data_IF_744047383161
#
_entry.id   IF_744047383161
#
_cell.length_a   1.000
_cell.length_b   1.000
_cell.length_c   1.000
_cell.angle_alpha   90.00
_cell.angle_beta   90.00
_cell.angle_gamma   90.00
#
_symmetry.space_group_name_H-M   'P 1'
#
loop_
_entity.id
_entity.type
_entity.pdbx_description
1 polymer ?
#
# COMPACT_ATOMS: atom_id res chain seq x y z
N UNK A 1 15.73 28.78 13.95
CA UNK A 1 14.01 28.92 13.87
C UNK A 1 13.86 28.17 12.13
N UNK A 2 13.73 27.08 11.96
CA UNK A 2 12.85 25.96 11.99
C UNK A 2 13.75 25.23 11.13
N UNK A 3 14.42 24.11 11.91
CA UNK A 3 14.72 23.19 10.98
C UNK A 3 13.16 21.67 11.05
N UNK A 4 13.65 21.45 9.77
CA UNK A 4 12.44 20.55 9.54
C UNK A 4 12.56 19.49 8.14
N UNK A 5 13.53 19.91 7.63
CA UNK A 5 13.50 18.47 6.24
C UNK A 5 13.40 16.80 6.91
N UNK A 6 12.01 16.94 7.43
CA UNK A 6 11.83 15.42 7.47
C UNK A 6 11.97 14.56 6.19
N UNK A 7 13.02 13.94 6.39
CA UNK A 7 13.69 12.91 5.59
C UNK A 7 12.51 12.32 5.04
N UNK A 8 11.88 12.33 3.46
CA UNK A 8 10.16 11.40 3.24
C UNK A 8 10.44 9.98 3.37
N UNK A 9 11.36 9.06 4.21
CA UNK A 9 11.58 8.15 5.05
C UNK A 9 11.24 8.45 6.68
N UNK A 10 10.51 9.44 7.22
CA UNK A 10 10.56 9.49 8.56
C UNK A 10 9.29 9.46 8.49
N UNK A 11 8.06 9.43 7.75
CA UNK A 11 6.60 9.49 7.95
C UNK A 11 6.00 8.45 7.37
N UNK A 12 5.40 7.80 8.29
CA UNK A 12 4.32 6.61 8.27
C UNK A 12 3.61 6.73 7.07
N UNK A 13 4.00 5.08 6.13
CA UNK A 13 3.40 5.35 4.98
C UNK A 13 2.71 4.35 5.02
N UNK A 14 1.59 3.58 4.15
CA UNK A 14 0.56 2.70 3.70
C UNK A 14 1.21 2.41 2.17
N UNK A 15 0.96 1.08 2.12
CA UNK A 15 0.47 0.32 0.85
C UNK A 15 -0.21 -0.95 0.74
N UNK A 16 -0.72 -1.42 0.03
CA UNK A 16 -1.76 -2.44 -0.03
C UNK A 16 -1.87 -3.19 -1.68
N UNK A 17 -2.32 -4.74 -1.42
CA UNK A 17 -2.58 -5.20 -3.06
C UNK A 17 -4.48 -5.53 -2.70
N UNK A 18 -4.82 -4.98 -3.63
CA UNK A 18 -6.24 -4.71 -3.96
C UNK A 18 -6.54 -6.04 -5.07
N UNK A 19 -8.02 -6.67 -4.67
CA UNK A 19 -8.33 -7.80 -5.55
C UNK A 19 -9.30 -8.71 -4.62
N UNK A 20 -9.91 -9.92 -4.89
CA UNK A 20 -10.50 -10.61 -5.09
C UNK A 20 -10.60 -12.10 -5.43
N UNK A 21 -10.56 -13.29 -4.44
CA UNK A 21 -9.97 -12.97 -3.90
C UNK A 21 -8.58 -12.73 -3.76
N UNK A 22 -8.35 -12.03 -1.87
CA UNK A 22 -6.72 -11.33 -2.14
C UNK A 22 -6.11 -12.51 -0.91
N UNK A 23 -6.16 -13.11 -0.51
CA UNK A 23 -5.66 -13.84 0.64
C UNK A 23 -4.01 -14.70 0.02
N UNK A 24 -4.08 -15.25 -1.41
CA UNK A 24 -2.78 -15.66 -1.74
C UNK A 24 -1.67 -14.81 -2.18
N UNK A 25 -2.22 -13.59 -1.85
CA UNK A 25 -1.06 -12.69 -2.96
C UNK A 25 -0.09 -12.62 -2.19
N UNK A 26 1.17 -12.66 -2.55
CA UNK A 26 2.47 -13.34 -1.90
C UNK A 26 2.98 -11.51 -1.76
N UNK A 27 2.33 -10.34 -2.16
CA UNK A 27 2.82 -9.04 -2.29
C UNK A 27 3.27 -8.86 -0.83
N UNK A 28 2.47 -8.75 -0.56
CA UNK A 28 2.81 -8.65 1.13
C UNK A 28 3.94 -8.97 1.96
N UNK A 29 4.24 -9.97 1.31
CA UNK A 29 6.02 -11.22 2.03
C UNK A 29 7.13 -10.37 1.06
N UNK A 30 6.62 -9.93 0.22
CA UNK A 30 8.25 -8.98 -0.62
C UNK A 30 8.22 -7.88 -0.44
N UNK A 31 7.04 -7.36 0.04
CA UNK A 31 7.50 -5.82 0.26
C UNK A 31 7.94 -5.25 1.93
N UNK A 32 6.94 -6.44 2.95
CA UNK A 32 7.12 -6.09 3.86
C UNK A 32 9.23 -6.62 3.97
N UNK A 33 9.59 -7.51 3.75
CA UNK A 33 10.82 -7.77 3.59
C UNK A 33 11.34 -7.21 2.84
N UNK A 34 11.23 -6.06 1.70
CA UNK A 34 12.02 -5.04 1.53
C UNK A 34 12.38 -3.86 1.88
N UNK A 35 10.90 -3.60 3.27
CA UNK A 35 10.88 -2.66 3.85
C UNK A 35 11.72 -3.08 4.89
N UNK A 36 11.89 -4.13 5.53
CA UNK A 36 13.25 -4.05 6.73
C UNK A 36 14.73 -4.04 5.91
N UNK A 37 14.71 -4.85 4.64
CA UNK A 37 15.95 -4.62 4.32
C UNK A 37 16.52 -3.11 3.93
N UNK A 38 15.00 -1.86 3.81
CA UNK A 38 15.93 -0.74 3.80
C UNK A 38 15.44 -0.07 5.00
N UNK A 39 15.23 -0.35 6.05
CA UNK A 39 15.01 -0.01 7.18
C UNK A 39 13.72 1.16 7.54
N UNK A 40 12.68 0.75 6.73
CA UNK A 40 11.06 1.20 6.64
C UNK A 40 10.51 0.99 7.79
N UNK A 41 10.83 1.25 8.61
CA UNK A 41 10.17 0.83 10.44
C UNK A 41 8.78 1.11 9.91
N UNK A 42 8.37 2.21 9.37
CA UNK A 42 7.11 2.62 9.96
C UNK A 42 5.93 2.51 8.52
N UNK A 43 6.52 1.70 7.59
CA UNK A 43 5.55 1.35 6.10
C UNK A 43 4.53 0.10 6.67
N UNK A 44 3.72 -0.45 6.04
CA UNK A 44 2.62 -0.85 6.28
C UNK A 44 2.64 -1.38 4.78
N UNK A 45 2.34 -2.77 4.71
CA UNK A 45 1.49 -3.61 3.47
C UNK A 45 0.45 -4.46 3.77
N UNK A 46 -0.66 -4.23 3.25
CA UNK A 46 -1.74 -4.80 3.80
C UNK A 46 -2.17 -5.76 2.24
N UNK A 47 -3.24 -6.49 2.64
CA UNK A 47 -4.04 -7.16 1.44
C UNK A 47 -5.75 -6.49 2.00
N UNK A 48 -6.15 -6.22 0.46
CA UNK A 48 -7.62 -5.62 1.07
C UNK A 48 -8.52 -6.09 0.24
N UNK A 49 -9.72 -6.81 0.23
CA UNK A 49 -10.07 -7.55 -0.20
C UNK A 49 -11.22 -6.09 -1.35
N UNK A 50 -11.56 -6.58 -2.55
CA UNK A 50 -11.57 -5.19 -3.44
C UNK A 50 -11.99 -6.03 -4.60
N UNK A 51 -13.08 -6.01 -4.87
CA UNK A 51 -13.77 -6.22 -6.23
C UNK A 51 -13.33 -5.12 -7.43
N UNK A 52 -13.34 -5.31 -8.68
CA UNK A 52 -13.21 -3.93 -9.70
C UNK A 52 -14.10 -2.94 -9.56
N UNK A 53 -15.63 -3.52 -8.72
CA UNK A 53 -16.45 -2.27 -8.82
C UNK A 53 -15.99 -1.23 -7.72
N UNK A 54 -15.53 -1.70 -7.21
CA UNK A 54 -15.43 -0.98 -5.01
C UNK A 54 -14.27 -0.10 -5.23
N UNK A 55 -13.40 -0.30 -6.50
CA UNK A 55 -11.74 -0.16 -6.66
C UNK A 55 -11.98 1.52 -6.80
N UNK A 56 -12.55 1.77 -7.65
CA UNK A 56 -12.72 3.43 -7.87
C UNK A 56 -12.99 4.21 -6.70
N UNK A 57 -13.81 3.82 -5.97
CA UNK A 57 -14.57 4.43 -4.62
C UNK A 57 -13.14 4.01 -3.81
N UNK A 58 -12.36 3.16 -3.54
CA UNK A 58 -11.83 3.13 -2.48
C UNK A 58 -10.48 3.42 -2.96
N UNK A 59 -9.55 3.67 -4.24
CA UNK A 59 -8.76 4.44 -4.31
C UNK A 59 -8.96 5.98 -4.05
N UNK A 60 -10.17 6.62 -4.25
CA UNK A 60 -10.95 7.86 -4.03
C UNK A 60 -10.91 8.61 -2.77
N UNK A 61 -10.87 7.11 -1.74
CA UNK A 61 -10.93 7.52 -0.04
C UNK A 61 -9.53 7.20 0.68
N UNK A 62 -8.59 7.50 -0.50
CA UNK A 62 -7.24 7.70 0.22
C UNK A 62 -6.44 8.39 0.57
N UNK A 63 -6.08 8.64 2.08
CA UNK A 63 -5.59 9.91 2.41
C UNK A 63 -4.08 9.96 1.81
N UNK A 64 -3.29 11.15 2.26
CA UNK A 64 -2.08 11.31 1.75
C UNK A 64 -0.80 10.25 2.18
N UNK A 65 -1.43 9.65 3.35
CA UNK A 65 -0.34 8.30 3.68
C UNK A 65 -0.03 7.10 2.94
N UNK A 66 -0.82 7.37 1.84
CA UNK A 66 -0.89 5.60 0.74
C UNK A 66 0.14 6.42 0.03
N UNK A 67 0.96 5.02 -0.32
CA UNK A 67 2.13 5.57 -1.19
C UNK A 67 1.52 4.66 -2.61
N UNK A 68 1.21 3.90 -2.77
CA UNK A 68 1.04 2.36 -3.78
C UNK A 68 0.13 1.50 -3.04
N UNK A 69 -0.46 0.91 -4.58
CA UNK A 69 -1.45 -0.05 -4.83
C UNK A 69 -1.02 -1.33 -5.92
N UNK A 70 -0.68 -2.54 -5.13
CA UNK A 70 -0.93 -3.45 -6.32
C UNK A 70 -2.42 -4.02 -6.72
N UNK A 71 -2.28 -3.82 -7.72
CA UNK A 71 -3.88 -4.03 -8.28
C UNK A 71 -3.41 -5.91 -9.04
N UNK A 72 -4.74 -6.53 -8.34
CA UNK A 72 -4.84 -8.12 -9.32
C UNK A 72 -6.41 -7.95 -9.57
N UNK A 73 -6.22 -9.34 -9.80
CA UNK A 73 -7.55 -9.75 -10.62
C UNK A 73 -8.94 -9.25 -9.14
N UNK A 74 -10.00 -9.16 -10.19
CA UNK A 74 -10.57 -8.57 -11.06
C UNK A 74 -10.30 -7.27 -11.50
N UNK A 75 -9.25 -6.00 -10.38
CA UNK A 75 -9.04 -4.63 -10.54
C UNK A 75 -8.51 -4.23 -11.42
N UNK A 76 -7.85 -5.21 -12.36
CA UNK A 76 -6.77 -4.69 -13.40
C UNK A 76 -7.43 -4.13 -14.63
N UNK A 77 -8.80 -4.15 -14.48
CA UNK A 77 -9.52 -3.68 -15.88
C UNK A 77 -10.91 -2.76 -15.64
N UNK A 78 -10.59 -2.22 -14.07
CA UNK A 78 -11.85 -1.73 -13.41
C UNK A 78 -11.24 0.15 -14.22
#
# INVERSE_FOLDING_TARGET
MDGSTATALETPRKAAVLGSPIAHSKSPLLHLAAYEALGLSDWTYERIECTGEQLPALVDSLGPEWVGLSVTMPGKIA
#
